data_IF_393773500212
#
_entry.id   IF_393773500212
#
_cell.length_a   1.000
_cell.length_b   1.000
_cell.length_c   1.000
_cell.angle_alpha   90.00
_cell.angle_beta   90.00
_cell.angle_gamma   90.00
#
_symmetry.space_group_name_H-M   'P 1'
#
loop_
_entity.id
_entity.type
_entity.pdbx_description
1 polymer ?
#
# COMPACT_ATOMS: atom_id res chain seq x y z
N UNK A 1 0.74 -0.88 -2.89
CA UNK A 1 0.16 -1.05 -0.93
C UNK A 1 0.36 0.48 -0.71
N UNK A 2 -1.33 0.66 0.02
CA UNK A 2 -1.18 1.51 1.24
C UNK A 2 -1.60 1.59 2.09
N UNK A 3 -1.32 1.98 3.58
CA UNK A 3 -1.58 1.86 5.00
C UNK A 3 -1.70 2.86 5.08
N UNK A 4 -2.26 3.60 6.06
CA UNK A 4 -2.82 4.68 6.98
C UNK A 4 -2.70 4.32 7.93
N UNK A 5 -1.79 4.83 8.63
CA UNK A 5 -1.74 5.41 10.49
C UNK A 5 -2.21 6.66 11.18
N UNK A 6 -2.63 6.92 12.52
CA UNK A 6 -2.83 7.73 13.19
C UNK A 6 -1.51 8.65 12.92
N UNK A 7 -1.58 9.76 12.93
CA UNK A 7 -0.38 10.89 13.05
C UNK A 7 0.16 10.91 14.67
N UNK A 8 1.19 10.42 14.75
CA UNK A 8 1.65 11.03 16.34
C UNK A 8 1.60 12.51 16.36
N UNK A 9 1.65 13.56 15.07
CA UNK A 9 2.47 14.56 15.49
C UNK A 9 0.92 15.29 16.51
N UNK A 10 -0.23 14.79 16.48
CA UNK A 10 -1.15 15.68 17.42
C UNK A 10 -1.45 15.36 18.59
N UNK A 11 -1.39 14.22 19.49
CA UNK A 11 -1.13 13.70 20.67
C UNK A 11 0.11 13.01 21.23
N UNK A 12 1.09 12.91 20.62
CA UNK A 12 2.22 11.95 20.71
C UNK A 12 1.83 10.52 20.41
N UNK A 13 0.28 10.00 20.65
CA UNK A 13 0.34 8.73 21.36
C UNK A 13 0.08 7.89 19.86
N UNK A 14 0.81 6.89 20.04
CA UNK A 14 0.85 5.56 18.70
C UNK A 14 -0.39 4.61 19.45
N UNK A 15 -1.30 5.09 18.11
CA UNK A 15 -2.44 4.32 18.72
C UNK A 15 -1.96 2.38 18.46
N UNK A 16 -2.24 1.34 19.58
CA UNK A 16 -1.82 -0.27 19.94
C UNK A 16 -3.24 -0.89 19.39
N UNK A 17 -3.03 -2.09 19.14
CA UNK A 17 -4.17 -3.67 19.08
C UNK A 17 -3.85 -4.27 20.69
N UNK A 18 -4.37 -5.04 20.49
CA UNK A 18 -4.14 -5.84 22.01
C UNK A 18 -2.65 -6.86 21.97
N UNK A 19 -2.17 -6.70 20.78
CA UNK A 19 -0.72 -7.50 20.95
C UNK A 19 0.08 -6.50 20.68
N UNK A 20 -0.25 -4.98 21.30
CA UNK A 20 1.09 -4.23 21.24
C UNK A 20 1.38 -3.78 19.79
N UNK A 21 0.80 -3.78 18.83
CA UNK A 21 1.53 -3.32 17.20
C UNK A 21 0.61 -2.23 16.86
N UNK A 22 1.27 -1.31 16.23
CA UNK A 22 0.83 0.01 15.93
C UNK A 22 -0.27 -0.73 14.89
N UNK A 23 -1.43 0.29 15.37
CA UNK A 23 -2.59 0.33 13.99
C UNK A 23 -2.69 0.76 12.87
N UNK A 24 -2.90 0.02 11.88
CA UNK A 24 -2.72 0.33 10.39
C UNK A 24 -4.57 0.07 9.60
N UNK A 25 -4.47 0.60 8.62
CA UNK A 25 -5.54 0.77 7.61
C UNK A 25 -5.87 0.83 6.49
N UNK A 26 -5.93 -0.25 5.64
CA UNK A 26 -5.54 -0.31 4.27
C UNK A 26 -6.53 0.36 3.84
N UNK A 27 -5.47 1.06 3.27
CA UNK A 27 -6.23 2.45 2.06
C UNK A 27 -6.02 2.05 0.30
N UNK A 28 -6.81 2.63 -0.23
CA UNK A 28 -7.26 2.98 -1.34
C UNK A 28 -6.36 4.58 -2.05
N UNK A 29 -5.75 4.50 -2.41
CA UNK A 29 -4.52 5.63 -3.79
C UNK A 29 -5.56 6.09 -4.42
N UNK A 30 -5.90 7.21 -4.54
CA UNK A 30 -6.69 7.97 -5.72
C UNK A 30 -5.95 7.98 -7.19
N UNK A 31 -5.83 8.23 -8.08
CA UNK A 31 -5.40 8.22 -9.58
C UNK A 31 -4.42 9.35 -9.30
N UNK A 32 -4.49 10.65 -8.86
CA UNK A 32 -3.46 11.45 -8.23
C UNK A 32 -2.19 10.80 -7.64
N UNK A 33 -2.50 10.06 -6.23
CA UNK A 33 -1.56 9.86 -5.81
C UNK A 33 -0.77 8.62 -6.25
N UNK A 34 -1.35 7.32 -7.07
CA UNK A 34 -1.17 6.63 -7.93
C UNK A 34 -0.04 7.42 -8.64
N UNK A 35 -0.01 8.47 -9.41
CA UNK A 35 0.62 8.74 -10.54
C UNK A 35 1.70 9.62 -9.55
N UNK A 36 1.92 10.23 -8.57
CA UNK A 36 2.92 10.66 -7.15
C UNK A 36 3.80 9.37 -7.23
N UNK A 37 2.79 8.02 -6.61
CA UNK A 37 3.53 7.11 -6.42
C UNK A 37 4.33 6.41 -7.78
N UNK A 38 4.09 6.63 -9.37
CA UNK A 38 4.95 6.43 -10.44
C UNK A 38 5.94 7.42 -10.11
N UNK A 39 5.74 8.63 -10.04
CA UNK A 39 6.98 9.37 -10.22
C UNK A 39 7.75 9.52 -8.96
N UNK A 40 7.87 8.84 -7.92
CA UNK A 40 8.45 8.99 -6.46
C UNK A 40 9.87 7.53 -6.80
N UNK A 41 9.07 6.14 -7.64
CA UNK A 41 9.99 5.77 -7.73
C UNK A 41 11.43 5.81 -9.13
N UNK A 42 10.24 6.29 -10.14
CA UNK A 42 10.98 6.88 -11.27
C UNK A 42 12.08 8.05 -10.81
N UNK A 43 12.38 8.80 -9.81
CA UNK A 43 12.48 9.85 -9.61
C UNK A 43 14.02 9.26 -8.62
N UNK A 44 13.60 8.27 -7.77
CA UNK A 44 14.67 7.63 -7.29
C UNK A 44 14.97 6.57 -7.68
N UNK A 45 14.83 6.11 -8.92
CA UNK A 45 15.17 5.07 -9.69
C UNK A 45 15.33 3.47 -8.80
N UNK A 46 13.93 3.18 -7.88
CA UNK A 46 13.56 2.26 -6.97
C UNK A 46 12.57 1.75 -7.27
N UNK A 47 12.34 0.51 -8.03
CA UNK A 47 11.35 -0.34 -8.44
C UNK A 47 10.57 -1.05 -7.19
N UNK A 48 11.41 -0.96 -5.90
CA UNK A 48 10.37 -0.95 -4.93
C UNK A 48 10.62 0.21 -4.06
N UNK A 49 9.75 1.36 -3.49
CA UNK A 49 9.39 1.97 -2.70
C UNK A 49 8.75 2.19 -2.04
N UNK A 50 9.64 3.13 -0.40
CA UNK A 50 8.25 3.44 0.10
C UNK A 50 8.35 4.61 0.19
N UNK A 51 7.06 5.10 0.65
CA UNK A 51 7.57 7.27 1.02
C UNK A 51 5.82 7.07 2.23
N UNK A 52 5.88 8.32 2.86
CA UNK A 52 4.52 8.58 3.45
C UNK A 52 4.22 10.01 2.51
N UNK A 53 2.70 9.55 2.45
CA UNK A 53 2.09 10.83 1.90
C UNK A 53 0.83 11.19 3.39
N UNK A 54 0.58 13.16 3.25
CA UNK A 54 0.32 13.22 4.14
C UNK A 54 -0.94 14.06 3.19
N UNK A 55 -2.18 13.47 3.01
CA UNK A 55 -3.12 13.80 3.14
C UNK A 55 -3.67 15.11 3.75
N UNK A 56 -4.11 16.40 3.03
CA UNK A 56 -4.47 17.95 3.41
C UNK A 56 -5.86 17.72 2.81
N UNK A 57 -7.02 17.39 3.55
CA UNK A 57 -8.89 17.95 3.19
C UNK A 57 -9.20 19.21 3.33
N UNK A 58 -7.92 20.60 3.87
CA UNK A 58 -8.68 21.92 4.01
C UNK A 58 -8.41 22.61 3.07
N UNK A 59 -9.97 22.47 2.49
CA UNK A 59 -10.89 23.19 1.14
C UNK A 59 -10.26 22.11 -0.45
N UNK A 60 -9.23 22.56 -0.94
CA UNK A 60 -9.22 21.56 -1.74
C UNK A 60 -8.38 20.00 -1.27
N UNK A 61 -8.65 18.69 -1.35
CA UNK A 61 -8.03 17.51 -1.35
C UNK A 61 -6.73 17.65 -2.46
N UNK A 62 -5.87 17.86 -1.11
CA UNK A 62 -4.24 17.49 -1.91
C UNK A 62 -3.61 16.51 -1.12
N UNK A 63 -2.37 15.80 -1.66
CA UNK A 63 -1.48 14.64 -1.01
C UNK A 63 -0.21 15.50 -1.89
N UNK A 64 0.31 15.34 -0.08
CA UNK A 64 2.05 15.47 -0.16
C UNK A 64 2.86 14.67 0.30
N UNK A 65 4.43 14.21 -1.05
CA UNK A 65 5.14 13.42 -0.01
C UNK A 65 5.76 13.89 0.91
N UNK A 66 5.77 13.55 2.31
CA UNK A 66 6.75 14.35 3.29
C UNK A 66 8.06 12.88 3.57
N UNK A 67 8.33 12.20 3.29
CA UNK A 67 9.25 11.39 3.41
C UNK A 67 9.51 10.36 2.49
N UNK A 68 10.62 9.89 1.85
CA UNK A 68 10.94 8.71 0.91
C UNK A 68 11.70 7.65 1.65
N UNK A 69 11.36 6.46 2.10
CA UNK A 69 12.34 5.94 2.87
C UNK A 69 13.43 4.70 1.92
N UNK A 70 12.81 5.06 0.66
CA UNK A 70 13.36 3.99 -0.16
C UNK A 70 13.22 2.14 -0.32
N UNK A 71 13.83 1.47 -0.31
CA UNK A 71 13.97 0.05 -0.20
C UNK A 71 12.69 -0.53 1.00
N UNK A 72 11.94 -0.49 0.68
CA UNK A 72 11.22 -1.04 1.97
C UNK A 72 9.80 -2.16 1.63
N UNK A 73 9.05 -3.28 2.68
CA UNK A 73 8.25 -4.30 2.08
C UNK A 73 7.09 -3.86 3.01
N UNK A 74 6.00 -4.08 2.43
CA UNK A 74 4.66 -4.57 3.99
C UNK A 74 4.99 -5.24 4.72
N UNK A 75 3.90 -5.22 5.72
CA UNK A 75 4.62 -6.31 6.72
C UNK A 75 3.36 -6.78 6.74
N UNK A 76 3.13 -8.02 7.04
CA UNK A 76 1.40 -8.83 7.73
C UNK A 76 0.66 -8.18 6.34
N UNK A 77 0.63 -9.03 5.29
CA UNK A 77 0.06 -8.51 4.16
C UNK A 77 0.38 -10.05 3.36
N UNK A 78 -0.22 -11.11 3.21
CA UNK A 78 -0.33 -12.20 2.34
C UNK A 78 -0.69 -11.42 0.56
N UNK A 79 -1.35 -10.87 1.04
CA UNK A 79 -1.44 -10.75 -0.57
C UNK A 79 -0.74 -9.66 -1.12
N UNK A 80 0.12 -8.90 -0.62
CA UNK A 80 0.82 -7.85 -0.84
C UNK A 80 2.64 -9.17 -1.32
N UNK A 81 2.43 -9.64 -0.48
CA UNK A 81 3.84 -10.66 -0.73
C UNK A 81 3.75 -11.76 -2.14
N UNK A 82 2.54 -12.11 -2.20
CA UNK A 82 2.14 -12.80 -3.61
C UNK A 82 2.28 -11.67 -4.58
N UNK A 83 1.15 -10.33 -4.62
CA UNK A 83 1.58 -9.50 -5.44
C UNK A 83 3.02 -8.87 -5.67
N UNK A 84 3.90 -8.46 -4.95
CA UNK A 84 4.95 -8.23 -4.96
C UNK A 84 6.34 -9.06 -5.66
N UNK A 85 5.84 -10.79 -5.28
CA UNK A 85 6.62 -11.46 -5.71
C UNK A 85 6.71 -11.61 -7.14
N UNK A 86 4.71 -11.91 -7.42
CA UNK A 86 4.59 -11.71 -9.52
C UNK A 86 5.79 -11.08 -10.00
N UNK A 87 5.22 -9.66 -9.43
CA UNK A 87 5.92 -8.23 -9.89
C UNK A 87 7.37 -8.47 -10.14
N UNK A 88 8.33 -8.89 -9.07
CA UNK A 88 9.44 -8.68 -9.03
C UNK A 88 10.33 -10.02 -9.60
N UNK A 89 9.69 -10.87 -9.60
CA UNK A 89 9.83 -12.02 -10.90
C UNK A 89 9.85 -11.69 -12.03
N UNK A 90 8.67 -11.10 -12.20
CA UNK A 90 8.16 -10.64 -14.08
C UNK A 90 9.61 -9.37 -14.53
N UNK A 91 9.64 -8.66 -12.91
CA UNK A 91 10.80 -7.48 -13.54
C UNK A 91 12.30 -8.19 -14.17
N UNK A 92 12.73 -9.35 -13.18
CA UNK A 92 14.23 -9.78 -13.53
C UNK A 92 13.98 -11.00 -14.66
N UNK A 93 12.67 -11.50 -14.94
CA UNK A 93 12.64 -12.11 -16.16
C UNK A 93 12.97 -11.42 -18.01
N UNK A 94 12.01 -10.39 -17.04
CA UNK A 94 12.20 -9.54 -18.88
C UNK A 94 13.56 -8.92 -18.86
N UNK A 95 14.75 -8.22 -17.49
CA UNK A 95 15.73 -8.34 -17.91
C UNK A 95 16.87 -9.51 -17.75
N UNK A 96 16.47 -10.41 -17.69
CA UNK A 96 17.59 -11.32 -17.99
C UNK A 96 16.71 -12.81 -19.00
N UNK A 97 15.47 -12.72 -19.03
CA UNK A 97 15.32 -13.70 -19.76
C UNK A 97 13.90 -13.31 -20.94
N UNK A 98 14.15 -12.19 -21.84
CA UNK A 98 13.10 -11.73 -22.46
C UNK A 98 12.23 -12.29 -23.13
N UNK A 99 13.19 -13.80 -23.76
CA UNK A 99 12.56 -14.97 -24.51
C UNK A 99 11.53 -15.77 -23.60
N UNK A 100 11.44 -15.79 -22.62
CA UNK A 100 10.94 -16.26 -21.87
C UNK A 100 9.00 -15.71 -21.34
N UNK A 101 8.62 -16.38 -23.04
CA UNK A 101 7.34 -15.71 -22.53
C UNK A 101 5.91 -16.04 -21.86
N UNK A 102 6.61 -17.84 -21.31
CA UNK A 102 5.42 -18.81 -21.02
C UNK A 102 5.58 -18.53 -19.02
N UNK A 103 5.58 -17.20 -18.60
CA UNK A 103 5.76 -17.65 -17.02
C UNK A 103 3.88 -17.65 -16.51
N UNK A 104 3.75 -18.61 -15.92
CA UNK A 104 2.77 -18.49 -14.95
C UNK A 104 2.39 -16.76 -14.41
N UNK A 105 1.29 -16.18 -14.27
CA UNK A 105 1.32 -14.95 -13.05
C UNK A 105 0.76 -15.77 -12.00
N UNK A 106 0.84 -17.09 -11.75
CA UNK A 106 -0.01 -17.93 -10.57
C UNK A 106 1.46 -18.15 -9.70
N UNK A 107 1.96 -18.24 -8.68
CA UNK A 107 2.79 -18.33 -7.33
C UNK A 107 2.45 -19.80 -7.40
N UNK A 108 3.75 -20.53 -7.55
CA UNK A 108 3.35 -22.06 -7.37
C UNK A 108 3.02 -22.49 -6.15
N UNK A 109 2.73 -21.71 -5.07
CA UNK A 109 2.27 -22.00 -3.23
C UNK A 109 0.96 -22.15 -3.53
N UNK A 110 0.17 -21.04 -4.34
CA UNK A 110 -1.58 -21.24 -4.79
C UNK A 110 -1.72 -22.13 -4.82
N UNK A 111 -1.48 -23.55 -5.51
CA UNK A 111 -1.99 -24.25 -5.86
C UNK A 111 -2.48 -25.38 -4.62
N UNK A 112 -2.33 -24.68 -3.54
CA UNK A 112 -2.63 -25.07 -2.32
C UNK A 112 -3.47 -24.77 -1.16
N UNK A 113 -4.19 -23.57 -1.25
CA UNK A 113 -5.34 -22.61 -0.93
C UNK A 113 -7.11 -22.98 -1.24
N UNK A 114 -7.48 -23.76 -0.21
CA UNK A 114 -8.94 -23.64 -1.10
C UNK A 114 -9.25 -22.61 -1.13
N UNK A 115 -10.34 -22.08 -1.58
CA UNK A 115 -10.88 -20.93 -2.21
C UNK A 115 -11.71 -20.26 -0.92
N UNK A 116 -11.10 -18.95 -0.33
CA UNK A 116 -11.42 -18.18 0.46
C UNK A 116 -13.11 -17.29 -0.19
N UNK A 117 -14.02 -18.16 0.13
CA UNK A 117 -15.38 -17.72 -0.32
C UNK A 117 -15.19 -16.03 -0.07
N UNK A 118 -15.52 -15.77 -1.51
CA UNK A 118 -15.33 -14.20 -1.57
C UNK A 118 -16.15 -13.31 -0.34
N UNK A 119 -15.80 -12.32 -0.40
CA UNK A 119 -16.44 -11.31 1.10
C UNK A 119 -17.28 -10.29 -0.29
N UNK A 120 -18.23 -11.13 -0.34
CA UNK A 120 -19.48 -10.14 -1.21
C UNK A 120 -20.31 -9.84 -0.10
N UNK A 121 -20.34 -9.81 1.07
CA UNK A 121 -21.81 -9.29 1.84
C UNK A 121 -20.99 -8.57 3.27
N UNK A 122 -20.34 -7.42 2.96
CA UNK A 122 -20.83 -6.39 4.23
C UNK A 122 -21.16 -5.19 3.88
N UNK A 123 -22.24 -4.87 3.22
CA UNK A 123 -22.47 -3.53 3.00
C UNK A 123 -23.53 -3.43 3.82
N UNK A 124 -23.90 -3.10 5.06
CA UNK A 124 -24.71 -2.18 5.67
C UNK A 124 -24.12 -2.01 7.31
N UNK A 125 -24.79 -0.91 7.53
CA UNK A 125 -24.52 -0.54 9.26
C UNK A 125 -22.86 0.44 9.26
N UNK A 126 -22.56 1.10 8.52
CA UNK A 126 -22.00 2.37 8.93
C UNK A 126 -23.27 3.62 9.53
N UNK A 127 -22.94 3.08 11.46
CA UNK A 127 -23.81 3.91 12.29
C UNK A 127 -22.63 5.42 12.83
N UNK A 128 -23.21 6.09 12.23
CA UNK A 128 -22.62 7.62 13.07
C UNK A 128 -22.08 7.47 13.77
N UNK A 129 -20.66 7.17 14.14
CA UNK A 129 -19.53 7.84 14.73
C UNK A 129 -18.67 9.06 14.54
N UNK A 130 -18.81 10.37 15.31
CA UNK A 130 -17.88 10.99 14.99
C UNK A 130 -17.36 11.76 14.16
N UNK A 131 -17.53 12.86 13.24
CA UNK A 131 -16.86 13.52 12.55
C UNK A 131 -15.91 14.07 13.13
N UNK A 132 -14.44 13.88 12.54
CA UNK A 132 -13.18 14.09 13.08
C UNK A 132 -13.29 15.23 12.36
N UNK A 133 -13.30 16.31 13.59
CA UNK A 133 -12.28 17.67 12.84
C UNK A 133 -11.53 17.76 12.36
N UNK A 134 -11.54 18.31 11.13
CA UNK A 134 -10.01 18.55 9.55
C UNK A 134 -8.95 18.02 10.61
N UNK A 135 -8.66 16.78 10.68
CA UNK A 135 -7.66 16.11 10.91
C UNK A 135 -6.60 15.74 9.21
N UNK A 136 -5.44 15.49 9.90
CA UNK A 136 -4.40 15.75 9.01
C UNK A 136 -4.06 14.09 8.81
N UNK A 137 -4.04 13.24 7.70
CA UNK A 137 -3.96 11.84 8.03
C UNK A 137 -2.52 11.38 7.00
N UNK A 138 -1.90 10.64 7.41
CA UNK A 138 -0.43 10.49 7.33
C UNK A 138 -0.74 9.05 6.96
N UNK A 139 -0.30 8.78 5.40
CA UNK A 139 0.16 7.30 5.01
C UNK A 139 1.55 6.66 4.20
N UNK A 140 1.54 5.31 4.65
CA UNK A 140 2.77 5.00 4.24
C UNK A 140 2.09 4.48 3.09
N UNK A 141 2.89 4.63 1.52
CA UNK A 141 2.72 3.55 0.66
C UNK A 141 3.98 3.06 0.16
N UNK A 142 3.95 1.99 -0.52
CA UNK A 142 4.43 1.34 -0.82
C UNK A 142 4.23 0.96 -2.55
N UNK A 143 4.52 1.51 -3.38
CA UNK A 143 4.77 1.36 -4.46
C UNK A 143 5.79 0.09 -5.48
N UNK A 144 5.41 -0.90 -5.95
CA UNK A 144 6.02 -1.35 -7.25
C UNK A 144 5.66 -1.23 -8.42
N UNK A 145 6.55 -0.65 -8.89
CA UNK A 145 6.58 -0.32 -10.14
C UNK A 145 6.72 -1.23 -11.63
N UNK A 146 6.39 -2.12 -12.87
CA UNK A 146 6.38 -2.64 -13.66
C UNK A 146 6.49 -1.48 -14.82
N UNK A 147 8.03 -1.59 -15.01
CA UNK A 147 8.84 -0.93 -16.05
C UNK A 147 8.10 -0.93 -17.30
#
# INVERSE_FOLDING_TARGET
>A
HAEARKSPVVDGVVMRNSDGKEVRYPVLLTPTEKQIARNVCQAFRQAVCGFDLLRCDLGEARSYVCDVNGWSFVKSSYKYYDDAACILRKMFLDEKAPHIYTIPAHLPWRISEPAQPSDAVRNREQGTVGIPTQSEELRCVIAVIRQ
#
